data_IF_739446866209
#
_entry.id   IF_739446866209
#
_cell.length_a   1.000
_cell.length_b   1.000
_cell.length_c   1.000
_cell.angle_alpha   90.00
_cell.angle_beta   90.00
_cell.angle_gamma   90.00
#
_symmetry.space_group_name_H-M   'P 1'
#
loop_
_entity.id
_entity.type
_entity.pdbx_description
1 polymer ?
#
# COMPACT_ATOMS: atom_id res chain seq x y z
N UNK A 1 -29.84 21.07 48.87
CA UNK A 1 -29.32 20.75 47.99
C UNK A 1 -27.78 20.92 47.11
N UNK A 2 -26.96 19.75 47.50
CA UNK A 2 -25.68 19.45 47.57
C UNK A 2 -24.78 19.65 46.43
N UNK A 3 -24.28 20.56 46.14
CA UNK A 3 -23.46 20.56 45.16
C UNK A 3 -22.29 19.53 45.17
N UNK A 4 -22.48 18.85 44.43
CA UNK A 4 -20.94 17.78 43.57
C UNK A 4 -19.82 18.73 43.36
N UNK A 5 -18.87 19.17 43.96
CA UNK A 5 -17.31 19.13 43.53
C UNK A 5 -16.60 18.30 42.59
N UNK A 6 -16.36 18.52 41.30
CA UNK A 6 -16.11 17.68 40.42
C UNK A 6 -14.52 17.97 40.41
N UNK A 7 -13.54 17.07 40.71
CA UNK A 7 -11.89 17.22 41.45
C UNK A 7 -11.12 17.75 40.10
N UNK A 8 -10.75 19.00 39.83
CA UNK A 8 -10.51 19.47 38.35
C UNK A 8 -8.96 18.82 38.06
N UNK A 9 -8.64 17.69 38.83
CA UNK A 9 -7.57 16.47 38.73
C UNK A 9 -8.39 15.11 37.55
N UNK A 10 -9.84 14.95 37.72
CA UNK A 10 -10.15 13.94 37.15
C UNK A 10 -10.65 14.59 35.56
N UNK A 11 -10.72 16.06 35.40
CA UNK A 11 -10.52 16.68 34.21
C UNK A 11 -9.55 16.74 33.29
N UNK A 12 -8.17 16.69 34.00
CA UNK A 12 -7.07 17.14 33.01
C UNK A 12 -6.64 15.60 33.08
N UNK A 13 -6.39 14.38 33.53
CA UNK A 13 -6.97 13.59 33.06
C UNK A 13 -7.22 12.60 31.52
N UNK A 14 -8.44 12.99 31.49
CA UNK A 14 -9.48 13.07 30.86
C UNK A 14 -8.69 13.44 29.12
N UNK A 15 -8.44 14.73 29.18
CA UNK A 15 -7.99 15.41 28.30
C UNK A 15 -6.34 14.69 27.36
N UNK A 16 -5.64 14.32 28.50
CA UNK A 16 -4.45 13.66 28.35
C UNK A 16 -4.83 12.43 27.25
N UNK A 17 -6.08 11.88 28.00
CA UNK A 17 -6.44 10.53 26.96
C UNK A 17 -6.40 10.60 26.10
N UNK A 18 -7.61 11.69 25.56
CA UNK A 18 -8.05 12.19 24.73
C UNK A 18 -7.31 12.56 23.61
N UNK A 19 -6.32 13.53 23.47
CA UNK A 19 -4.99 14.19 22.83
C UNK A 19 -4.35 12.67 22.75
N UNK A 20 -4.23 11.47 23.25
CA UNK A 20 -3.49 10.35 22.81
C UNK A 20 -3.77 9.60 21.35
N UNK A 21 -5.49 10.05 21.36
CA UNK A 21 -6.30 8.82 20.67
C UNK A 21 -6.42 9.17 19.09
N UNK A 22 -5.72 10.37 19.21
CA UNK A 22 -5.89 11.17 17.47
C UNK A 22 -4.80 11.11 17.04
N UNK A 23 -4.22 10.37 17.37
CA UNK A 23 -3.09 9.74 15.65
C UNK A 23 -3.91 9.23 14.74
N UNK A 24 -4.31 10.10 13.78
CA UNK A 24 -5.04 8.85 12.72
C UNK A 24 -4.32 8.14 12.10
N UNK A 25 -4.14 7.10 12.71
CA UNK A 25 -2.85 5.94 11.72
C UNK A 25 -3.21 5.81 10.71
N UNK A 26 -2.02 6.84 9.87
CA UNK A 26 -2.46 6.45 8.03
C UNK A 26 -2.01 4.91 7.79
N UNK A 27 -3.49 4.46 7.77
CA UNK A 27 -3.25 2.92 6.84
C UNK A 27 -2.65 3.02 5.83
N UNK A 28 -2.23 2.05 5.32
CA UNK A 28 -0.91 1.62 4.12
C UNK A 28 -0.20 0.40 4.45
N UNK A 29 0.64 -0.05 3.48
CA UNK A 29 1.74 -0.54 2.93
C UNK A 29 2.85 -0.09 2.28
N UNK A 30 3.88 -0.31 2.37
CA UNK A 30 4.99 -0.38 1.25
C UNK A 30 5.01 -1.31 0.07
N UNK A 31 5.12 -0.69 -0.99
CA UNK A 31 5.73 -0.91 -2.09
C UNK A 31 7.10 -2.13 -2.53
N UNK A 32 6.40 -3.06 -2.98
CA UNK A 32 7.80 -4.41 -3.63
C UNK A 32 7.27 -4.18 -4.76
N UNK A 33 8.84 -4.19 -5.87
CA UNK A 33 9.04 -4.46 -6.88
C UNK A 33 9.07 -6.10 -7.49
N UNK A 34 8.83 -6.70 -8.34
CA UNK A 34 8.61 -7.73 -8.71
C UNK A 34 9.44 -8.23 -9.85
N UNK A 35 10.54 -9.08 -10.32
CA UNK A 35 11.01 -9.26 -11.23
C UNK A 35 9.73 -10.72 -11.90
N UNK A 36 9.19 -10.36 -13.19
CA UNK A 36 8.10 -11.68 -13.90
C UNK A 36 9.19 -12.56 -14.47
N UNK A 37 10.35 -12.21 -15.15
CA UNK A 37 11.43 -13.37 -15.71
C UNK A 37 11.93 -14.47 -14.35
N UNK A 38 11.60 -14.27 -13.73
CA UNK A 38 12.25 -15.23 -12.57
C UNK A 38 12.12 -17.03 -12.36
N UNK A 39 12.57 -17.39 -12.28
CA UNK A 39 11.83 -18.77 -11.85
C UNK A 39 11.23 -18.56 -10.77
N UNK A 40 9.91 -19.19 -10.64
CA UNK A 40 9.18 -18.90 -9.44
C UNK A 40 9.61 -19.66 -8.14
N UNK A 41 10.76 -20.27 -8.14
CA UNK A 41 11.70 -20.71 -6.98
C UNK A 41 12.58 -20.08 -6.56
N UNK A 42 12.83 -18.46 -7.37
CA UNK A 42 13.49 -17.75 -7.00
C UNK A 42 12.65 -16.51 -6.07
N UNK A 43 11.10 -16.29 -6.60
CA UNK A 43 10.76 -15.54 -6.39
C UNK A 43 10.21 -14.82 -4.86
N UNK A 44 10.72 -15.95 -4.17
CA UNK A 44 10.74 -15.16 -2.98
C UNK A 44 12.19 -14.53 -2.20
N UNK A 45 12.87 -14.50 -3.02
CA UNK A 45 14.68 -14.52 -2.40
C UNK A 45 14.76 -12.61 -3.19
N UNK A 46 14.83 -12.13 -2.11
CA UNK A 46 14.89 -10.70 -2.40
C UNK A 46 16.21 -10.15 -2.85
N UNK A 47 15.98 -9.49 -3.97
CA UNK A 47 17.37 -9.21 -4.85
C UNK A 47 17.10 -9.36 -6.11
N UNK A 48 16.73 -11.07 -5.98
CA UNK A 48 16.70 -11.84 -7.74
C UNK A 48 15.33 -11.90 -8.08
N UNK A 49 13.98 -11.95 -7.04
CA UNK A 49 12.88 -12.12 -7.59
C UNK A 49 12.17 -11.00 -7.12
N UNK A 50 11.79 -10.08 -6.23
CA UNK A 50 11.56 -9.41 -5.73
C UNK A 50 12.69 -7.90 -5.45
N UNK A 51 12.06 -6.53 -4.78
CA UNK A 51 12.61 -6.07 -3.99
C UNK A 51 12.14 -4.71 -3.25
N UNK A 52 12.44 -4.38 -2.30
CA UNK A 52 11.49 -3.18 -1.96
C UNK A 52 12.01 -2.03 -2.75
N UNK A 53 10.51 -1.08 -3.12
CA UNK A 53 10.59 0.25 -3.69
C UNK A 53 11.74 1.17 -3.05
N UNK A 54 12.22 1.82 -4.14
CA UNK A 54 13.13 2.64 -3.29
C UNK A 54 12.31 4.32 -3.44
N UNK A 55 12.52 4.84 -2.00
CA UNK A 55 12.02 6.33 -1.91
C UNK A 55 12.80 7.31 -2.78
N UNK A 56 14.14 7.01 -3.67
CA UNK A 56 14.63 7.98 -4.19
C UNK A 56 13.65 8.32 -5.59
N UNK A 57 12.64 9.07 -5.92
CA UNK A 57 12.21 9.70 -7.08
C UNK A 57 12.65 11.06 -7.76
N UNK A 58 13.67 10.70 -8.45
CA UNK A 58 14.81 11.37 -9.68
C UNK A 58 13.82 12.11 -10.39
N UNK A 59 12.74 11.51 -10.80
CA UNK A 59 11.94 11.65 -12.20
C UNK A 59 10.77 12.44 -11.50
N UNK A 60 10.52 12.74 -10.22
CA UNK A 60 8.67 13.37 -9.97
C UNK A 60 7.96 12.18 -10.59
N UNK A 61 8.04 10.98 -11.17
CA UNK A 61 6.75 10.23 -11.41
C UNK A 61 5.72 9.97 -10.56
N UNK A 62 5.99 10.37 -9.03
CA UNK A 62 4.93 9.71 -8.94
C UNK A 62 3.84 11.45 -7.66
N UNK A 63 4.80 12.10 -7.92
CA UNK A 63 4.07 13.44 -7.32
C UNK A 63 2.28 13.74 -8.05
N UNK A 64 1.98 13.08 -8.79
CA UNK A 64 0.70 13.20 -9.41
C UNK A 64 0.08 12.53 -8.60
N UNK A 65 0.39 11.48 -7.89
CA UNK A 65 -0.34 10.57 -6.91
C UNK A 65 0.10 10.43 -5.60
N UNK A 66 -0.06 11.98 -5.10
CA UNK A 66 0.27 12.14 -3.21
C UNK A 66 -0.41 11.85 -2.92
N UNK A 67 -1.73 12.02 -3.10
CA UNK A 67 -3.22 11.41 -2.28
C UNK A 67 -3.04 9.94 -1.95
N UNK A 68 -2.58 8.91 -3.14
CA UNK A 68 -2.21 7.91 -2.82
C UNK A 68 -1.40 7.12 -2.20
N UNK A 69 0.14 8.08 -2.38
CA UNK A 69 1.35 7.30 -2.15
C UNK A 69 2.15 8.67 -1.14
N UNK A 70 2.68 8.02 -0.48
CA UNK A 70 3.82 8.69 0.42
C UNK A 70 5.25 8.25 0.08
N UNK A 71 5.96 8.98 -0.37
CA UNK A 71 7.84 8.87 -0.62
C UNK A 71 8.37 8.83 0.20
N UNK A 72 9.45 7.85 1.00
CA UNK A 72 10.26 8.28 2.56
C UNK A 72 11.39 7.87 1.80
N UNK A 73 12.16 9.09 1.15
CA UNK A 73 13.49 9.02 0.68
C UNK A 73 14.34 7.71 1.33
N UNK A 74 14.43 6.74 2.18
CA UNK A 74 15.35 5.96 2.42
C UNK A 74 14.21 4.91 3.28
N UNK A 75 13.32 4.76 2.63
CA UNK A 75 12.34 3.96 3.96
C UNK A 75 11.48 3.70 3.03
N UNK A 76 11.54 3.51 1.30
CA UNK A 76 10.33 3.55 0.41
C UNK A 76 9.28 4.41 0.19
N UNK A 77 8.12 3.41 -0.61
CA UNK A 77 7.50 3.98 -0.96
C UNK A 77 5.80 3.19 0.05
N UNK A 78 5.57 4.21 0.01
CA UNK A 78 3.97 4.13 1.04
C UNK A 78 2.77 4.24 0.59
N UNK A 79 2.34 3.29 0.03
CA UNK A 79 1.02 3.07 -0.45
C UNK A 79 -0.39 2.95 0.32
N UNK A 80 -1.31 4.54 0.32
CA UNK A 80 -2.47 4.54 1.84
C UNK A 80 -3.32 3.77 1.37
N UNK A 81 -3.82 3.03 2.10
CA UNK A 81 -5.15 2.32 1.71
C UNK A 81 -4.93 0.98 3.02
N UNK A 82 -6.00 0.03 3.32
CA UNK A 82 -6.66 -0.68 4.23
C UNK A 82 -6.31 -2.04 3.91
N UNK A 83 -5.76 -3.04 4.26
CA UNK A 83 -6.03 -4.19 4.23
C UNK A 83 -7.21 -4.76 4.01
N UNK A 84 -7.95 -5.88 3.11
CA UNK A 84 -8.73 -6.42 3.11
C UNK A 84 -8.47 -7.61 2.73
N UNK A 85 -9.17 -8.67 3.44
CA UNK A 85 -9.13 -9.97 3.23
C UNK A 85 -10.53 -10.15 1.91
N UNK A 86 -10.72 -10.10 0.63
CA UNK A 86 -11.85 -10.76 0.04
C UNK A 86 -11.80 -11.96 0.46
N UNK A 87 -13.24 -12.32 0.63
CA UNK A 87 -13.68 -13.88 1.28
C UNK A 87 -13.19 -15.07 -0.06
N UNK A 88 -12.93 -14.08 -1.30
CA UNK A 88 -12.52 -15.21 -2.50
C UNK A 88 -11.29 -15.31 -2.96
N UNK A 89 -10.23 -14.41 -2.52
CA UNK A 89 -9.47 -14.19 -2.64
C UNK A 89 -8.07 -14.45 -1.54
N UNK A 90 -7.26 -15.68 -2.43
CA UNK A 90 -6.05 -16.56 -1.70
C UNK A 90 -4.70 -15.25 -1.37
N UNK A 91 -5.41 -14.03 -0.39
CA UNK A 91 -4.15 -13.73 0.09
C UNK A 91 -4.63 -12.39 0.33
N UNK A 92 -4.00 -11.07 1.16
CA UNK A 92 -4.51 -10.00 1.44
C UNK A 92 -4.28 -8.93 0.21
N UNK A 93 -5.50 -7.83 -0.20
CA UNK A 93 -5.48 -6.89 -1.03
C UNK A 93 -5.65 -5.74 -0.22
N UNK A 94 -4.49 -4.90 -0.43
CA UNK A 94 -4.45 -3.18 0.14
C UNK A 94 -5.59 -2.53 -0.90
N UNK A 95 -6.46 -2.25 -0.58
CA UNK A 95 -7.48 -1.53 -1.07
C UNK A 95 -7.13 0.42 -0.46
N UNK A 96 -6.97 0.86 -1.95
CA UNK A 96 -6.73 2.49 -1.29
C UNK A 96 -7.63 3.30 -1.04
N UNK A 97 -7.22 4.20 -0.32
CA UNK A 97 -8.48 4.34 0.70
C UNK A 97 -9.12 5.47 -0.53
N UNK A 98 -8.44 6.29 -1.58
CA UNK A 98 -9.35 7.46 -2.13
C UNK A 98 -9.60 6.35 -3.72
N UNK A 99 -10.46 6.98 -4.02
CA UNK A 99 -11.00 6.51 -5.83
C UNK A 99 -10.70 6.99 -6.76
N UNK A 100 -10.08 7.06 -7.71
CA UNK A 100 -9.83 7.77 -9.24
C UNK A 100 -11.36 7.68 -9.79
N UNK A 101 -11.34 8.83 -10.63
CA UNK A 101 -12.19 9.42 -11.25
C UNK A 101 -12.87 8.79 -12.87
N UNK A 102 -11.72 8.09 -13.03
CA UNK A 102 -12.04 7.05 -14.27
C UNK A 102 -10.71 5.95 -14.27
N UNK A 103 -11.53 4.82 -15.16
CA UNK A 103 -10.59 3.53 -15.39
C UNK A 103 -9.39 3.84 -15.81
N UNK A 104 -8.96 4.78 -16.80
CA UNK A 104 -8.06 5.34 -17.79
C UNK A 104 -6.93 5.96 -16.62
N UNK A 105 -7.69 6.84 -15.64
CA UNK A 105 -6.56 7.53 -14.53
C UNK A 105 -6.04 5.86 -13.06
N UNK A 106 -6.99 5.14 -12.77
CA UNK A 106 -6.74 4.05 -12.13
C UNK A 106 -5.49 2.98 -13.23
N UNK A 107 -5.29 3.02 -14.01
CA UNK A 107 -4.10 2.07 -14.97
C UNK A 107 -3.23 2.92 -15.02
N UNK A 108 -3.30 4.46 -15.25
CA UNK A 108 -2.40 5.46 -15.17
C UNK A 108 -1.28 5.12 -13.83
N UNK A 109 -1.45 5.18 -13.02
CA UNK A 109 -1.23 4.86 -11.56
C UNK A 109 -0.78 3.82 -11.63
N UNK A 110 -1.51 2.38 -11.91
CA UNK A 110 -0.56 1.47 -11.65
C UNK A 110 0.41 1.50 -12.65
N UNK A 111 0.15 1.51 -14.02
CA UNK A 111 1.33 2.00 -14.92
C UNK A 111 2.84 2.75 -14.31
N UNK A 112 2.63 3.66 -13.63
CA UNK A 112 3.19 4.69 -13.28
C UNK A 112 4.02 3.56 -12.17
N UNK A 113 3.32 3.00 -11.16
CA UNK A 113 4.12 2.13 -10.41
C UNK A 113 4.90 1.33 -11.04
N UNK A 114 4.81 0.55 -12.00
CA UNK A 114 5.84 -0.18 -12.43
C UNK A 114 7.11 0.69 -13.24
N UNK A 115 6.73 1.35 -14.16
CA UNK A 115 7.80 2.30 -14.33
C UNK A 115 8.66 2.64 -13.27
N UNK A 116 8.16 3.14 -12.06
CA UNK A 116 9.28 3.07 -10.98
C UNK A 116 10.01 2.28 -10.62
N UNK A 117 9.44 0.95 -10.55
CA UNK A 117 9.81 -0.32 -10.19
C UNK A 117 10.77 -0.69 -11.48
N UNK A 118 10.84 -0.18 -12.38
CA UNK A 118 11.60 -0.70 -13.97
C UNK A 118 13.14 0.61 -13.47
N UNK A 119 12.67 1.61 -13.40
CA UNK A 119 13.54 2.83 -13.15
C UNK A 119 14.84 1.89 -12.37
N UNK A 120 13.99 1.68 -10.83
CA UNK A 120 14.65 1.07 -9.36
C UNK A 120 15.43 0.37 -9.75
N UNK A 121 15.16 -0.93 -10.75
CA UNK A 121 15.55 -2.29 -11.09
C UNK A 121 15.86 -3.05 -12.18
N UNK A 122 15.59 -2.32 -13.56
CA UNK A 122 15.36 -2.87 -14.52
C UNK A 122 13.83 -3.56 -15.17
N UNK A 123 13.62 -3.39 -16.52
CA UNK A 123 12.38 -3.90 -16.98
C UNK A 123 11.93 -4.89 -16.90
N UNK A 124 12.12 -6.07 -16.41
CA UNK A 124 11.93 -7.19 -15.88
C UNK A 124 11.44 -6.98 -14.65
N UNK A 125 11.30 -5.95 -13.82
CA UNK A 125 10.52 -5.46 -12.54
C UNK A 125 8.96 -5.04 -12.69
N UNK A 126 8.14 -5.90 -13.35
CA UNK A 126 6.76 -5.40 -14.53
C UNK A 126 5.92 -5.56 -13.05
N UNK A 127 5.82 -5.97 -12.12
CA UNK A 127 4.82 -6.75 -11.24
C UNK A 127 5.14 -5.73 -9.67
N UNK A 128 3.82 -5.56 -9.11
CA UNK A 128 3.65 -5.03 -8.35
C UNK A 128 3.04 -5.76 -6.62
N UNK A 129 3.89 -5.87 -5.82
CA UNK A 129 2.93 -6.17 -4.33
C UNK A 129 3.50 -5.17 -3.34
N UNK A 130 2.37 -5.25 -1.78
CA UNK A 130 2.66 -4.37 -0.99
C UNK A 130 2.66 -5.20 0.44
N UNK A 131 3.43 -4.64 0.64
CA UNK A 131 3.71 -5.54 2.64
C UNK A 131 4.06 -4.80 3.56
N UNK A 132 4.01 -5.30 4.97
CA UNK A 132 4.19 -4.51 6.00
C UNK A 132 3.19 -3.43 6.33
N UNK A 133 2.79 -3.23 7.52
CA UNK A 133 1.64 -2.69 8.23
C UNK A 133 0.51 -3.34 8.00
N UNK A 134 -0.52 -2.73 7.29
CA UNK A 134 -1.48 -3.24 6.99
C UNK A 134 -1.43 -4.13 6.49
N UNK A 135 -0.59 -4.85 5.64
CA UNK A 135 -0.85 -6.15 5.06
C UNK A 135 0.59 -6.84 5.95
N UNK A 136 0.48 -7.45 6.54
CA UNK A 136 1.06 -8.35 7.57
C UNK A 136 2.53 -8.69 6.94
N UNK A 137 3.85 -8.48 7.76
CA UNK A 137 4.85 -8.29 6.73
C UNK A 137 5.52 -9.92 6.09
N UNK A 138 4.58 -10.58 6.99
CA UNK A 138 4.82 -11.97 6.79
C UNK A 138 4.05 -12.56 5.64
N UNK A 139 3.50 -11.73 4.97
CA UNK A 139 2.47 -11.99 3.81
C UNK A 139 2.62 -10.92 2.67
N UNK A 140 2.05 -11.01 1.32
CA UNK A 140 2.47 -10.04 0.31
C UNK A 140 0.96 -10.02 -0.07
N UNK A 141 0.63 -8.83 -0.36
CA UNK A 141 -0.53 -8.39 -0.48
C UNK A 141 -0.80 -7.84 -1.81
N UNK A 142 -2.18 -7.35 -2.84
CA UNK A 142 -2.24 -6.57 -3.94
C UNK A 142 -2.68 -5.51 -3.74
N UNK A 143 -2.52 -4.73 -4.84
CA UNK A 143 -3.02 -3.19 -5.10
C UNK A 143 -4.07 -3.10 -5.67
N UNK A 144 -5.58 -3.14 -4.84
CA UNK A 144 -6.88 -2.65 -5.35
C UNK A 144 -6.83 -1.07 -5.63
N UNK A 145 -7.15 -0.91 -6.92
CA UNK A 145 -7.97 0.57 -7.32
C UNK A 145 -9.48 0.73 -7.57
N UNK A 146 -10.11 1.65 -6.31
CA UNK A 146 -11.27 1.92 -7.01
C UNK A 146 -11.58 3.16 -8.24
N UNK A 147 -12.34 3.13 -8.86
CA UNK A 147 -12.56 4.18 -10.09
C UNK A 147 -14.00 4.64 -10.56
N UNK A 148 -14.59 5.84 -10.77
CA UNK A 148 -15.99 6.08 -10.75
C UNK A 148 -16.72 5.39 -9.48
N UNK A 149 -17.78 5.19 -9.68
CA UNK A 149 -19.06 5.26 -8.46
C UNK A 149 -18.77 3.41 -7.96
N UNK A 150 -18.40 2.55 -8.86
CA UNK A 150 -18.81 1.02 -9.12
C UNK A 150 -17.11 -0.25 -9.11
N UNK A 151 -16.62 1.03 -9.91
CA UNK A 151 -15.60 0.66 -10.78
C UNK A 151 -14.29 -0.37 -9.54
N UNK A 152 -13.60 -1.12 -9.64
CA UNK A 152 -13.10 -1.76 -8.93
C UNK A 152 -11.60 -2.66 -10.03
N UNK A 153 -10.71 -2.87 -9.66
CA UNK A 153 -9.54 -3.30 -10.34
C UNK A 153 -8.07 -4.13 -9.44
N UNK A 154 -7.57 -4.43 -10.16
CA UNK A 154 -5.74 -4.81 -9.21
C UNK A 154 -4.68 -4.26 -10.12
N UNK A 155 -3.70 -3.40 -9.55
CA UNK A 155 -2.90 -3.63 -10.39
C UNK A 155 -1.98 -4.55 -10.63
N UNK A 156 -0.84 -4.88 -11.76
CA UNK A 156 -0.53 -6.05 -12.45
C UNK A 156 0.64 -5.96 -11.33
N UNK A 157 -0.03 -7.60 -10.64
CA UNK A 157 0.01 -8.44 -9.52
C UNK A 157 0.85 -9.74 -10.07
N UNK A 158 1.72 -10.15 -8.91
CA UNK A 158 2.72 -11.13 -8.58
C UNK A 158 1.79 -12.35 -9.08
N UNK A 159 0.39 -12.29 -8.47
CA UNK A 159 -0.37 -13.79 -8.45
C UNK A 159 -0.35 -14.04 -9.55
N UNK A 160 -0.93 -13.61 -10.97
CA UNK A 160 -0.57 -14.21 -12.30
C UNK A 160 0.37 -15.09 -12.41
N UNK A 161 1.39 -15.22 -11.48
CA UNK A 161 2.56 -16.06 -11.65
C UNK A 161 1.90 -17.59 -10.77
N UNK A 162 1.16 -17.26 -9.66
CA UNK A 162 0.79 -18.71 -9.21
C UNK A 162 -0.14 -19.41 -9.48
N UNK A 163 -1.27 -18.51 -10.24
CA UNK A 163 -2.35 -19.01 -10.59
C UNK A 163 -2.08 -20.30 -11.97
N UNK A 164 -1.21 -21.20 -11.78
CA UNK A 164 -1.05 -22.45 -13.14
C UNK A 164 -0.83 -23.48 -12.31
N UNK A 165 -1.59 -24.02 -10.81
CA UNK A 165 -1.61 -25.05 -10.43
C UNK A 165 -2.96 -25.05 -9.21
N UNK A 166 -4.32 -25.20 -10.35
CA UNK A 166 -5.10 -25.66 -10.36
C UNK A 166 -5.31 -27.47 -11.00
#
# INVERSE_FOLDING_TARGET
>A
MSKKFFPAKFLFFLCIFLFYTSQAFSYGSYLFCINKNVNKRYLTIEGIGWNWAKGEDKTNILEEYKNFITVYDNNGIWISGFAVLPSYSNGYTLSLNDTFQSKKEAKKFCITLIKKCQQDFGTEFSLLGVSSWDIPNWNWGSIAIKYGLLGWGVCDNWKRLQDFYL
#
